data_IF_737153210644
#
_entry.id   IF_737153210644
#
_cell.length_a   1.000
_cell.length_b   1.000
_cell.length_c   1.000
_cell.angle_alpha   90.00
_cell.angle_beta   90.00
_cell.angle_gamma   90.00
#
_symmetry.space_group_name_H-M   'P 1'
#
loop_
_entity.id
_entity.type
_entity.pdbx_description
1 polymer ?
#
# COMPACT_ATOMS: atom_id res chain seq x y z
N UNK A 1 -33.17 -5.54 -20.78
CA UNK A 1 -31.79 -6.12 -20.56
C UNK A 1 -30.53 -5.49 -20.79
N UNK A 2 -30.78 -4.10 -20.77
CA UNK A 2 -29.81 -3.23 -20.94
C UNK A 2 -29.09 -2.35 -19.64
N UNK A 3 -28.52 -2.83 -18.97
CA UNK A 3 -27.68 -1.93 -17.38
C UNK A 3 -26.62 -3.06 -16.92
N UNK A 4 -26.19 -4.34 -17.31
CA UNK A 4 -24.90 -4.95 -16.93
C UNK A 4 -23.85 -5.46 -17.36
N UNK A 5 -24.03 -4.30 -18.14
CA UNK A 5 -22.91 -3.91 -19.37
C UNK A 5 -21.70 -2.59 -18.59
N UNK A 6 -21.85 -2.15 -17.65
CA UNK A 6 -21.74 -0.38 -17.60
C UNK A 6 -21.14 -0.30 -16.42
N UNK A 7 -21.46 -1.53 -15.22
CA UNK A 7 -20.97 -1.44 -13.57
C UNK A 7 -19.64 -1.79 -13.86
N UNK A 8 -18.91 -1.23 -12.92
CA UNK A 8 -17.43 -1.78 -12.15
C UNK A 8 -17.29 -2.88 -11.62
N UNK A 9 -16.48 -4.13 -11.66
CA UNK A 9 -15.93 -4.81 -10.52
C UNK A 9 -15.07 -4.15 -9.39
N UNK A 10 -15.28 -4.10 -8.36
CA UNK A 10 -14.56 -3.72 -6.93
C UNK A 10 -13.82 -4.80 -6.53
N UNK A 11 -12.70 -4.40 -6.00
CA UNK A 11 -12.27 -5.20 -5.24
C UNK A 11 -11.32 -4.74 -3.71
N UNK A 12 -11.82 -4.87 -2.72
CA UNK A 12 -11.37 -4.59 -1.47
C UNK A 12 -10.17 -5.83 -1.02
N UNK A 13 -9.03 -5.73 -1.08
CA UNK A 13 -7.88 -6.08 -0.20
C UNK A 13 -7.42 -5.95 0.91
N UNK A 14 -7.68 -7.10 2.07
CA UNK A 14 -7.22 -6.47 3.57
C UNK A 14 -5.99 -7.81 3.59
N UNK A 15 -4.78 -6.99 3.93
CA UNK A 15 -3.88 -8.01 4.72
C UNK A 15 -4.00 -8.31 5.93
N UNK A 16 -4.18 -9.80 6.61
CA UNK A 16 -3.62 -10.52 7.59
C UNK A 16 -3.78 -9.85 8.96
N UNK A 17 -4.37 -9.68 10.11
CA UNK A 17 -3.85 -8.74 11.13
C UNK A 17 -2.31 -9.54 12.03
N UNK A 18 -1.95 -8.64 12.95
CA UNK A 18 -0.93 -9.04 13.60
C UNK A 18 -0.77 -10.39 14.04
N UNK A 19 0.40 -10.77 14.07
CA UNK A 19 0.94 -12.42 14.56
C UNK A 19 1.83 -12.32 14.96
N UNK A 20 2.13 -13.14 15.53
CA UNK A 20 2.81 -13.70 16.41
C UNK A 20 4.59 -13.65 15.82
N UNK A 21 4.27 -14.11 14.46
CA UNK A 21 5.94 -14.28 13.73
C UNK A 21 5.64 -12.39 13.07
N UNK A 22 4.82 -11.68 12.88
CA UNK A 22 5.06 -10.57 12.46
C UNK A 22 5.86 -9.33 13.77
N UNK A 23 5.27 -9.97 15.67
CA UNK A 23 5.73 -9.47 16.65
C UNK A 23 7.55 -9.66 16.72
N UNK A 24 7.84 -11.26 16.62
CA UNK A 24 9.01 -11.65 16.61
C UNK A 24 9.83 -11.27 15.30
N UNK A 25 9.32 -10.95 14.22
CA UNK A 25 9.95 -10.53 13.15
C UNK A 25 11.16 -11.83 12.30
N UNK A 26 9.79 -12.83 12.36
CA UNK A 26 9.95 -14.12 11.08
C UNK A 26 9.65 -14.35 9.62
N UNK A 27 10.13 -14.96 9.12
CA UNK A 27 9.82 -15.37 7.68
C UNK A 27 8.39 -16.25 8.05
N UNK A 28 7.27 -15.89 7.86
CA UNK A 28 5.93 -16.61 7.88
C UNK A 28 5.86 -17.83 6.65
N UNK A 29 5.88 -17.21 5.25
CA UNK A 29 5.58 -17.50 3.60
C UNK A 29 3.92 -18.08 4.00
N UNK A 30 4.38 -19.51 3.64
CA UNK A 30 3.20 -20.54 3.56
C UNK A 30 3.11 -21.03 4.61
N UNK A 31 4.07 -20.82 6.02
CA UNK A 31 3.49 -21.30 7.22
C UNK A 31 2.42 -20.92 7.37
N UNK A 32 1.34 -22.35 8.36
CA UNK A 32 0.36 -22.34 9.25
C UNK A 32 1.11 -22.21 10.84
N UNK A 33 1.81 -21.78 11.15
CA UNK A 33 2.16 -22.02 12.71
C UNK A 33 1.91 -20.87 13.21
N UNK A 34 1.78 -19.36 12.92
CA UNK A 34 1.60 -18.03 13.52
C UNK A 34 0.56 -17.94 13.55
N UNK A 35 -0.48 -17.53 14.52
CA UNK A 35 -1.45 -16.75 15.40
C UNK A 35 -1.61 -15.50 15.62
N UNK A 36 -2.99 -14.80 15.50
CA UNK A 36 -3.37 -13.70 15.77
C UNK A 36 -2.48 -12.90 17.06
N UNK A 37 -2.07 -12.04 17.03
CA UNK A 37 -1.84 -11.41 19.01
C UNK A 37 -3.43 -11.17 19.12
N UNK A 38 -3.52 -10.39 20.19
CA UNK A 38 -4.17 -9.29 20.74
C UNK A 38 -4.87 -8.25 20.15
N UNK A 39 -3.32 -7.59 19.89
CA UNK A 39 -3.93 -6.69 19.14
C UNK A 39 -4.15 -6.80 17.45
N UNK A 40 -3.57 -7.51 17.19
CA UNK A 40 -3.81 -8.53 15.85
C UNK A 40 -5.87 -8.59 15.62
N UNK A 41 -6.13 -9.26 16.85
CA UNK A 41 -7.63 -9.17 16.98
C UNK A 41 -8.65 -8.16 17.02
N UNK A 42 -7.76 -7.05 17.66
CA UNK A 42 -8.32 -5.76 17.70
C UNK A 42 -7.90 -4.82 16.37
N UNK A 43 -7.56 -4.90 16.37
CA UNK A 43 -6.98 -4.25 14.68
C UNK A 43 -7.86 -5.30 13.92
N UNK A 44 -8.45 -6.26 13.88
CA UNK A 44 -9.16 -7.30 12.98
C UNK A 44 -10.60 -6.47 13.19
N UNK A 45 -11.10 -6.28 14.24
CA UNK A 45 -12.53 -5.89 14.45
C UNK A 45 -12.35 -4.32 13.90
N UNK A 46 -11.55 -3.33 14.44
CA UNK A 46 -11.83 -2.14 13.55
C UNK A 46 -11.72 -2.37 12.05
N UNK A 47 -10.44 -3.07 11.66
CA UNK A 47 -11.09 -2.74 10.39
C UNK A 47 -12.17 -3.40 9.41
N UNK A 48 -12.79 -4.45 10.37
CA UNK A 48 -14.51 -4.98 10.24
C UNK A 48 -15.24 -3.96 10.59
N UNK A 49 -15.38 -2.36 11.23
CA UNK A 49 -15.74 -1.47 11.33
C UNK A 49 -15.69 -0.50 10.17
N UNK A 50 -15.06 -0.60 9.62
CA UNK A 50 -14.18 0.65 8.62
C UNK A 50 -14.79 -0.20 6.91
N UNK A 51 -14.96 -1.44 7.22
CA UNK A 51 -15.72 -1.83 6.08
C UNK A 51 -17.00 -2.37 5.98
N UNK A 52 -17.90 -1.59 7.10
CA UNK A 52 -19.53 -1.67 6.42
C UNK A 52 -20.00 -0.96 5.82
N UNK A 53 -19.42 0.28 5.24
CA UNK A 53 -19.61 1.23 4.37
C UNK A 53 -19.79 0.42 3.21
N UNK A 54 -19.64 -1.23 2.77
CA UNK A 54 -19.37 -1.66 1.62
C UNK A 54 -20.19 -2.88 1.21
N UNK A 55 -21.15 -3.01 0.66
CA UNK A 55 -21.94 -3.83 0.31
C UNK A 55 -21.27 -4.95 -0.76
N UNK A 56 -20.60 -6.25 0.08
CA UNK A 56 -19.84 -7.07 -0.57
C UNK A 56 -20.79 -8.10 -1.01
N UNK A 57 -20.67 -8.94 -2.54
CA UNK A 57 -21.57 -9.64 -3.10
C UNK A 57 -20.83 -11.13 -2.15
N UNK A 58 -19.28 -10.83 -2.34
CA UNK A 58 -18.52 -12.53 -1.77
C UNK A 58 -17.51 -11.87 -1.44
N UNK A 59 -17.14 -12.81 -0.28
CA UNK A 59 -15.59 -12.54 0.63
C UNK A 59 -15.04 -13.92 -0.04
N UNK A 60 -13.54 -13.25 -0.26
CA UNK A 60 -12.34 -14.99 -0.77
C UNK A 60 -11.25 -14.42 0.65
N UNK A 61 -10.88 -15.85 1.02
CA UNK A 61 -9.92 -15.62 1.69
C UNK A 61 -8.80 -17.01 1.73
N UNK A 62 -8.00 -16.44 1.93
CA UNK A 62 -6.39 -17.36 2.38
C UNK A 62 -7.10 -18.56 3.30
N UNK A 63 -6.37 -20.16 3.08
CA UNK A 63 -6.19 -21.17 3.63
C UNK A 63 -5.86 -20.98 5.05
N UNK A 64 -5.01 -19.87 5.52
CA UNK A 64 -3.95 -20.22 6.60
C UNK A 64 -4.86 -19.32 7.39
N UNK A 65 -4.82 -20.01 8.91
CA UNK A 65 -5.14 -19.90 10.06
C UNK A 65 -5.51 -18.31 10.60
N UNK A 66 -3.96 -17.42 10.00
CA UNK A 66 -3.93 -16.29 10.64
C UNK A 66 -4.94 -15.47 9.46
N UNK A 67 -5.07 -16.03 8.53
CA UNK A 67 -6.63 -15.17 6.93
C UNK A 67 -7.53 -15.71 7.72
N UNK A 68 -8.09 -16.80 8.43
CA UNK A 68 -8.82 -16.97 9.03
C UNK A 68 -9.48 -16.25 10.05
N UNK A 69 -8.51 -16.23 10.98
CA UNK A 69 -9.22 -15.42 12.18
C UNK A 69 -9.13 -14.09 11.92
N UNK A 70 -8.12 -13.85 10.97
CA UNK A 70 -8.57 -11.88 10.81
C UNK A 70 -9.82 -11.83 10.08
N UNK A 71 -10.61 -12.26 8.92
CA UNK A 71 -11.93 -13.16 8.45
C UNK A 71 -13.20 -13.16 9.37
N UNK A 72 -12.87 -14.01 10.32
CA UNK A 72 -14.02 -13.97 11.46
C UNK A 72 -13.59 -12.86 11.93
N UNK A 73 -12.82 -12.15 12.59
CA UNK A 73 -13.08 -10.97 13.69
C UNK A 73 -13.94 -10.01 12.09
N UNK A 74 -13.37 -9.57 11.44
CA UNK A 74 -14.10 -8.53 10.21
C UNK A 74 -15.64 -9.49 10.07
N UNK A 75 -15.62 -10.23 10.44
CA UNK A 75 -17.36 -10.91 9.52
C UNK A 75 -18.14 -10.66 10.96
N UNK A 76 -17.44 -11.00 12.13
CA UNK A 76 -18.43 -10.43 13.25
C UNK A 76 -18.85 -9.02 13.50
N UNK A 77 -18.03 -8.09 13.12
CA UNK A 77 -18.32 -7.04 12.76
C UNK A 77 -19.18 -6.55 11.84
N UNK A 78 -19.03 -6.92 11.08
CA UNK A 78 -20.03 -6.94 9.91
C UNK A 78 -21.41 -7.33 10.06
N UNK A 79 -21.73 -8.50 10.53
CA UNK A 79 -23.02 -9.17 11.34
C UNK A 79 -23.72 -8.30 11.99
N UNK A 80 -23.22 -7.24 13.33
CA UNK A 80 -23.44 -6.82 14.08
C UNK A 80 -24.28 -5.46 12.93
N UNK A 81 -23.92 -4.96 11.87
CA UNK A 81 -24.18 -3.79 11.05
C UNK A 81 -25.39 -4.25 9.75
N UNK A 82 -25.03 -5.76 9.50
CA UNK A 82 -26.23 -5.92 7.86
C UNK A 82 -26.61 -6.79 8.39
N UNK A 83 -27.79 -6.63 7.48
CA UNK A 83 -28.92 -7.97 7.50
C UNK A 83 -28.14 -9.49 7.10
N UNK A 84 -27.03 -9.29 5.81
CA UNK A 84 -27.15 -9.74 5.74
C UNK A 84 -25.47 -10.57 5.03
N UNK A 85 -24.84 -11.80 5.13
CA UNK A 85 -23.49 -12.13 4.89
C UNK A 85 -23.28 -12.50 3.57
N UNK A 86 -21.95 -12.05 2.81
CA UNK A 86 -22.24 -12.66 1.88
C UNK A 86 -21.21 -14.34 1.63
N UNK A 87 -21.36 -14.74 0.58
CA UNK A 87 -20.60 -16.10 0.64
C UNK A 87 -19.06 -15.94 0.71
N UNK A 88 -19.09 -16.92 1.57
CA UNK A 88 -17.38 -16.78 1.65
C UNK A 88 -16.55 -18.57 1.12
N UNK A 89 -15.15 -17.86 0.65
CA UNK A 89 -15.02 -18.93 -0.10
C UNK A 89 -13.66 -18.67 0.30
N UNK A 90 -12.98 -19.90 0.66
CA UNK A 90 -11.53 -20.47 0.42
C UNK A 90 -10.77 -20.87 -0.79
N UNK A 91 -10.01 -19.98 -1.09
CA UNK A 91 -9.24 -20.53 -1.95
C UNK A 91 -7.35 -20.48 -2.21
N UNK A 92 -6.88 -21.62 -2.26
CA UNK A 92 -5.63 -21.54 -2.52
C UNK A 92 -4.37 -20.72 -2.60
N UNK A 93 -5.11 -20.04 -3.84
CA UNK A 93 -4.38 -19.58 -5.09
C UNK A 93 -3.95 -17.76 -3.83
N UNK A 94 -4.70 -17.94 -2.78
CA UNK A 94 -4.65 -16.51 -2.16
C UNK A 94 -3.63 -17.20 -1.28
N UNK A 95 -3.02 -18.16 -0.85
CA UNK A 95 -1.87 -18.47 -0.15
C UNK A 95 -0.43 -17.79 -0.22
N UNK A 96 0.25 -17.43 0.82
CA UNK A 96 1.07 -16.53 1.07
C UNK A 96 2.25 -17.31 0.26
N UNK A 97 3.25 -16.15 -0.31
CA UNK A 97 4.45 -16.51 -0.74
C UNK A 97 5.04 -17.80 0.10
N UNK A 98 5.79 -18.86 -0.87
CA UNK A 98 6.56 -19.38 -0.37
C UNK A 98 7.99 -19.23 -0.27
N UNK A 99 8.21 -19.09 1.64
CA UNK A 99 9.28 -19.23 1.53
C UNK A 99 10.45 -20.16 1.84
N UNK A 100 10.20 -21.03 1.56
CA UNK A 100 11.16 -22.90 1.75
C UNK A 100 11.67 -22.50 3.25
N UNK A 101 13.07 -22.85 3.15
CA UNK A 101 14.07 -22.93 4.04
C UNK A 101 13.90 -22.06 4.90
N UNK A 102 13.51 -20.26 4.56
CA UNK A 102 13.54 -19.33 5.36
C UNK A 102 12.00 -19.27 6.51
N UNK A 103 10.95 -19.95 6.51
CA UNK A 103 10.09 -20.49 7.17
C UNK A 103 10.03 -20.25 8.77
N UNK A 104 9.97 -19.59 9.64
CA UNK A 104 10.39 -19.52 10.84
C UNK A 104 11.29 -18.84 10.97
N UNK A 105 12.40 -18.96 10.15
CA UNK A 105 13.51 -18.40 10.75
C UNK A 105 13.56 -16.38 10.83
N UNK A 106 14.17 -15.64 12.08
CA UNK A 106 14.36 -14.30 12.07
C UNK A 106 14.67 -13.86 10.58
N UNK A 107 14.06 -12.51 10.46
CA UNK A 107 14.39 -11.70 9.23
C UNK A 107 16.46 -11.70 9.27
N UNK A 108 17.27 -11.06 10.59
CA UNK A 108 18.30 -11.69 10.98
C UNK A 108 19.03 -13.04 10.57
N UNK A 109 18.53 -13.87 11.08
CA UNK A 109 19.01 -14.94 10.78
C UNK A 109 19.41 -15.70 9.23
N UNK A 110 18.09 -14.89 8.90
CA UNK A 110 18.36 -14.89 6.86
C UNK A 110 19.34 -14.28 6.43
N UNK A 111 19.59 -13.06 7.27
CA UNK A 111 20.78 -11.66 6.75
C UNK A 111 21.86 -12.34 6.85
N UNK A 112 22.20 -13.13 7.95
CA UNK A 112 23.49 -13.79 8.60
C UNK A 112 24.04 -14.89 7.76
N UNK A 113 23.04 -16.17 7.55
CA UNK A 113 23.25 -17.41 7.03
C UNK A 113 22.84 -17.06 5.58
N UNK A 114 22.38 -16.22 5.04
CA UNK A 114 21.72 -16.89 3.54
C UNK A 114 22.49 -14.89 3.07
N UNK A 115 23.80 -14.54 3.25
CA UNK A 115 23.96 -13.07 2.85
C UNK A 115 23.45 -12.90 1.06
N UNK A 116 24.04 -13.57 -0.08
CA UNK A 116 23.59 -13.34 -1.29
C UNK A 116 22.49 -13.57 -1.80
N UNK A 117 21.48 -14.64 -0.69
CA UNK A 117 20.12 -15.09 -1.29
C UNK A 117 19.31 -13.90 -0.84
N UNK A 118 19.67 -13.64 0.53
CA UNK A 118 19.12 -12.41 1.20
C UNK A 118 18.88 -10.86 0.33
N UNK A 119 20.32 -10.42 -0.37
CA UNK A 119 20.52 -9.60 -0.64
C UNK A 119 20.01 -9.68 -2.31
N UNK A 120 19.68 -10.86 -2.80
CA UNK A 120 18.87 -11.24 -4.30
C UNK A 120 17.86 -11.02 -3.75
N UNK A 121 17.41 -11.68 -2.94
CA UNK A 121 15.86 -11.37 -2.28
C UNK A 121 15.26 -10.02 -2.14
N UNK A 122 16.47 -9.10 -1.67
CA UNK A 122 15.62 -7.34 -1.00
C UNK A 122 15.89 -6.51 -2.69
N UNK A 123 16.95 -7.17 -3.54
CA UNK A 123 16.85 -6.27 -4.15
C UNK A 123 16.37 -6.32 -6.18
N UNK A 124 16.64 -8.13 -6.41
CA UNK A 124 16.59 -8.60 -7.00
C UNK A 124 15.18 -9.51 -7.08
N UNK A 125 13.75 -9.58 -6.54
CA UNK A 125 13.44 -10.40 -5.62
C UNK A 125 12.55 -11.57 -7.08
N UNK A 126 12.57 -11.28 -8.64
CA UNK A 126 12.01 -12.01 -9.53
C UNK A 126 13.20 -12.87 -10.07
N UNK A 127 14.51 -12.33 -9.28
CA UNK A 127 15.09 -13.70 -9.85
C UNK A 127 15.76 -14.44 -8.59
N UNK A 128 15.58 -14.13 -7.64
CA UNK A 128 15.62 -15.21 -6.58
C UNK A 128 14.77 -16.50 -6.66
N UNK A 129 15.36 -17.73 -6.31
CA UNK A 129 15.32 -18.87 -6.25
C UNK A 129 15.60 -19.53 -5.06
N UNK A 130 15.06 -20.81 -5.17
CA UNK A 130 15.98 -21.50 -3.82
C UNK A 130 16.50 -22.71 -4.16
N UNK A 131 16.39 -23.43 -5.42
CA UNK A 131 16.98 -24.66 -6.38
C UNK A 131 16.48 -24.22 -7.86
N UNK A 132 17.01 -23.67 -8.98
CA UNK A 132 16.80 -22.73 -9.92
C UNK A 132 15.11 -23.64 -10.89
N UNK A 133 14.53 -23.77 -9.89
CA UNK A 133 13.46 -24.13 -10.30
C UNK A 133 11.93 -23.77 -9.94
N UNK A 134 11.91 -23.23 -9.19
CA UNK A 134 11.17 -22.24 -8.13
C UNK A 134 11.81 -20.73 -7.83
N UNK A 135 10.91 -20.25 -8.45
CA UNK A 135 11.03 -18.39 -8.55
C UNK A 135 9.95 -17.96 -7.71
N UNK A 136 10.23 -17.66 -6.32
CA UNK A 136 9.35 -17.82 -5.57
C UNK A 136 8.03 -16.04 -6.10
N UNK A 137 8.65 -14.99 -6.71
CA UNK A 137 8.06 -14.13 -7.31
C UNK A 137 7.32 -14.27 -8.57
N UNK A 138 7.84 -15.05 -9.12
CA UNK A 138 7.36 -15.59 -10.62
C UNK A 138 6.28 -16.38 -10.43
N UNK A 139 6.35 -17.33 -9.07
CA UNK A 139 4.90 -18.68 -9.19
C UNK A 139 3.99 -17.99 -8.61
N UNK A 140 4.54 -16.81 -7.73
CA UNK A 140 3.13 -16.12 -7.17
C UNK A 140 2.39 -15.55 -8.18
N UNK A 141 3.04 -14.54 -8.79
CA UNK A 141 2.84 -14.01 -9.86
C UNK A 141 1.56 -14.66 -11.25
N UNK A 142 2.02 -15.62 -11.48
CA UNK A 142 1.08 -16.62 -12.40
C UNK A 142 0.19 -17.35 -11.29
N UNK A 143 0.34 -17.58 -10.11
CA UNK A 143 -0.86 -18.16 -8.92
C UNK A 143 -2.11 -17.38 -8.80
N UNK A 144 -1.54 -15.47 -8.83
CA UNK A 144 -2.08 -14.76 -8.70
C UNK A 144 -3.46 -14.47 -9.92
N UNK A 145 -2.54 -14.67 -10.89
CA UNK A 145 -2.65 -14.51 -12.33
C UNK A 145 -4.76 -15.33 -12.99
N UNK A 146 -4.21 -16.37 -12.30
CA UNK A 146 -5.19 -17.44 -12.48
C UNK A 146 -6.13 -17.53 -11.51
N UNK A 147 -6.06 -16.94 -10.24
CA UNK A 147 -6.84 -16.22 -9.45
C UNK A 147 -8.11 -15.11 -10.05
N UNK A 148 -7.29 -14.48 -10.49
CA UNK A 148 -7.95 -13.13 -11.13
C UNK A 148 -9.25 -13.34 -12.16
N UNK A 149 -8.52 -14.40 -13.08
CA UNK A 149 -9.24 -15.07 -14.51
C UNK A 149 -10.45 -15.59 -13.93
N UNK A 150 -10.15 -16.45 -13.00
CA UNK A 150 -11.39 -17.22 -12.76
C UNK A 150 -12.45 -16.06 -11.74
N UNK A 151 -11.87 -15.04 -10.65
CA UNK A 151 -12.84 -13.94 -9.86
C UNK A 151 -13.54 -13.24 -10.99
N UNK A 152 -12.54 -12.73 -11.73
CA UNK A 152 -13.21 -11.40 -12.83
C UNK A 152 -14.27 -11.92 -13.71
N UNK A 153 -14.21 -13.13 -14.12
CA UNK A 153 -15.18 -14.10 -15.22
C UNK A 153 -16.64 -14.38 -14.28
N UNK A 154 -16.40 -14.57 -12.99
CA UNK A 154 -17.53 -15.07 -12.08
C UNK A 154 -18.39 -13.76 -11.33
N UNK A 155 -17.37 -12.30 -11.54
CA UNK A 155 -17.81 -11.26 -10.25
C UNK A 155 -17.90 -9.70 -11.15
N UNK A 156 -18.43 -9.60 -12.46
CA UNK A 156 -19.00 -8.93 -13.15
C UNK A 156 -19.71 -7.75 -12.32
N UNK A 157 -19.44 -6.75 -12.36
CA UNK A 157 -20.15 -5.35 -11.79
C UNK A 157 -20.07 -5.70 -10.24
N UNK A 158 -19.63 -6.28 -9.75
CA UNK A 158 -20.15 -6.77 -8.14
C UNK A 158 -18.77 -6.69 -7.04
N UNK A 159 -19.20 -6.12 -5.76
CA UNK A 159 -17.98 -5.97 -4.72
C UNK A 159 -17.66 -6.48 -3.96
N UNK A 160 -16.40 -6.86 -4.38
CA UNK A 160 -15.78 -8.75 -3.80
C UNK A 160 -14.53 -7.92 -2.40
N UNK A 161 -14.49 -9.02 -1.35
CA UNK A 161 -13.99 -8.77 -0.38
C UNK A 161 -12.87 -9.66 -0.70
N UNK A 162 -11.47 -9.76 -0.42
CA UNK A 162 -10.47 -10.79 -0.48
C UNK A 162 -9.75 -10.30 1.18
N UNK A 163 -9.62 -11.29 1.44
CA UNK A 163 -8.61 -11.48 2.73
C UNK A 163 -7.10 -12.60 2.65
N UNK A 164 -5.69 -11.95 2.27
CA UNK A 164 -5.22 -12.61 2.10
C UNK A 164 -3.64 -11.32 3.16
N UNK A 165 -2.77 -12.20 2.02
CA UNK A 165 -1.03 -11.50 2.99
C UNK A 165 -0.39 -10.41 2.18
N UNK A 166 1.02 -10.06 2.76
CA UNK A 166 1.31 -9.27 2.71
C UNK A 166 1.92 -9.36 0.80
N UNK A 167 2.79 -10.86 0.85
CA UNK A 167 3.41 -11.05 -0.60
C UNK A 167 2.41 -11.00 -1.30
N UNK A 168 1.08 -11.97 -1.56
CA UNK A 168 0.18 -12.11 -1.87
C UNK A 168 -0.18 -10.95 -2.42
N UNK A 169 -0.62 -10.16 -1.24
CA UNK A 169 -1.18 -8.56 -1.90
C UNK A 169 -0.61 -7.70 -3.02
N UNK A 170 0.58 -8.14 -2.61
CA UNK A 170 1.70 -7.07 -3.75
C UNK A 170 1.26 -7.71 -5.23
N UNK A 171 1.75 -9.21 -4.90
CA UNK A 171 1.15 -9.65 -6.32
C UNK A 171 0.01 -9.46 -6.80
N UNK A 172 -1.46 -9.37 -6.34
CA UNK A 172 -2.40 -8.98 -6.84
C UNK A 172 -2.47 -7.91 -7.38
N UNK A 173 -2.03 -6.69 -6.30
CA UNK A 173 -2.28 -5.60 -7.02
C UNK A 173 -1.49 -5.33 -8.15
N UNK A 174 0.11 -6.01 -7.85
CA UNK A 174 0.77 -6.00 -9.09
C UNK A 174 0.23 -6.26 -10.68
N UNK A 175 0.03 -7.49 -10.39
CA UNK A 175 -0.76 -8.36 -12.04
C UNK A 175 -2.00 -7.36 -12.17
N UNK A 176 -2.58 -6.26 -11.52
CA UNK A 176 -3.95 -5.66 -11.60
C UNK A 176 -3.65 -4.36 -12.11
N UNK A 177 -2.29 -3.81 -11.84
CA UNK A 177 -2.39 -2.52 -12.13
C UNK A 177 -0.83 -2.69 -13.32
N UNK A 178 -0.75 -3.78 -13.91
CA UNK A 178 0.11 -3.77 -14.94
C UNK A 178 1.87 -3.77 -14.49
N UNK A 179 2.30 -4.10 -12.98
CA UNK A 179 3.49 -4.08 -12.80
C UNK A 179 4.60 -5.17 -12.81
N UNK A 180 5.42 -5.44 -13.22
CA UNK A 180 6.21 -6.48 -13.63
C UNK A 180 6.79 -7.09 -12.17
N UNK A 181 6.94 -8.67 -12.03
CA UNK A 181 7.69 -8.76 -10.70
C UNK A 181 9.04 -8.25 -9.99
N UNK A 182 9.96 -7.86 -11.10
CA UNK A 182 10.76 -7.22 -10.69
C UNK A 182 10.51 -5.42 -9.55
N UNK A 183 9.52 -4.99 -9.17
CA UNK A 183 8.59 -4.56 -8.43
C UNK A 183 7.92 -5.00 -7.17
N UNK A 184 8.05 -5.87 -7.00
CA UNK A 184 7.22 -6.99 -5.92
C UNK A 184 7.66 -6.01 -4.51
N UNK A 185 8.38 -5.76 -4.35
CA UNK A 185 8.70 -4.83 -2.90
C UNK A 185 8.51 -3.50 -3.05
N UNK A 186 7.75 -2.96 -4.20
CA UNK A 186 7.93 -1.39 -4.27
C UNK A 186 6.10 -0.84 -4.01
N UNK A 187 5.43 -1.83 -3.48
CA UNK A 187 4.32 -1.73 -2.46
C UNK A 187 4.19 -2.23 -1.36
N UNK A 188 3.76 -1.36 -0.40
CA UNK A 188 3.85 -1.26 0.75
C UNK A 188 2.81 -2.52 1.42
N UNK A 189 2.17 -3.07 2.16
CA UNK A 189 0.98 -3.95 2.92
C UNK A 189 1.51 -4.16 4.04
N UNK A 190 0.69 -3.28 5.11
CA UNK A 190 0.46 -3.17 6.78
C UNK A 190 -0.33 -4.26 6.97
N UNK A 191 0.00 -4.64 8.13
CA UNK A 191 -1.43 -5.70 8.86
C UNK A 191 -2.58 -4.72 8.91
N UNK A 192 -3.28 -5.73 8.17
CA UNK A 192 -5.11 -4.86 8.34
C UNK A 192 -5.02 -3.52 7.42
N UNK A 193 -3.70 -3.69 6.49
CA UNK A 193 -3.84 -2.18 5.36
C UNK A 193 -5.07 -3.00 4.58
N UNK A 194 -6.04 -1.96 4.44
CA UNK A 194 -6.60 -1.71 3.39
C UNK A 194 -6.46 -1.43 1.80
N UNK A 195 -6.53 -2.00 0.85
CA UNK A 195 -6.40 -1.37 -0.74
C UNK A 195 -7.82 -1.74 -1.55
N UNK A 196 -8.13 -0.87 -2.57
CA UNK A 196 -8.83 -0.87 -3.12
C UNK A 196 -8.79 -0.62 -4.95
N UNK A 197 -8.75 -1.97 -5.67
CA UNK A 197 -8.91 -2.10 -7.05
C UNK A 197 -10.58 -1.86 -7.96
N UNK A 198 -10.18 -1.03 -8.85
CA UNK A 198 -11.65 -0.73 -10.10
C UNK A 198 -11.39 -1.00 -11.08
N UNK A 199 -12.06 -2.47 -11.24
CA UNK A 199 -11.82 -2.72 -12.78
C UNK A 199 -13.23 -2.33 -13.33
N UNK A 200 -12.87 -1.42 -14.44
CA UNK A 200 -13.52 -0.75 -15.57
C UNK A 200 -14.60 -1.73 -16.97
N UNK A 201 -15.00 -1.52 -17.23
CA UNK A 201 -15.67 -2.91 -18.16
C UNK A 201 -15.08 -2.80 -19.15
N UNK A 202 -14.18 -3.79 -19.66
CA UNK A 202 -13.63 -3.81 -20.90
C UNK A 202 -11.87 -3.66 -20.65
N UNK A 203 -11.75 -2.58 -19.50
CA UNK A 203 -10.43 -2.63 -18.88
C UNK A 203 -9.57 -4.13 -18.76
N UNK A 204 -8.05 -3.89 -19.37
CA UNK A 204 -7.20 -4.91 -18.92
C UNK A 204 -6.49 -4.99 -17.86
N UNK A 205 -6.91 -3.36 -16.85
CA UNK A 205 -6.27 -3.05 -16.04
C UNK A 205 -6.68 -2.76 -15.09
N UNK A 206 -6.65 -2.84 -13.39
CA UNK A 206 -7.79 -2.13 -12.69
C UNK A 206 -7.32 -0.92 -12.55
N UNK A 207 -7.78 0.22 -12.07
CA UNK A 207 -7.54 1.36 -11.27
C UNK A 207 -7.30 1.40 -9.60
N UNK A 208 -6.32 1.52 -9.38
CA UNK A 208 -5.81 1.91 -7.76
C UNK A 208 -6.38 2.86 -7.48
N UNK A 209 -7.62 2.39 -6.50
CA UNK A 209 -8.30 3.69 -6.06
C UNK A 209 -8.06 4.47 -4.22
N UNK A 210 -7.52 3.61 -3.81
CA UNK A 210 -6.59 3.54 -2.48
C UNK A 210 -5.74 2.48 -2.77
N UNK A 211 -4.65 2.46 -1.59
CA UNK A 211 -3.70 1.44 -1.21
C UNK A 211 -3.05 1.49 0.22
N UNK A 212 -3.08 1.01 0.84
CA UNK A 212 -2.62 0.21 2.31
C UNK A 212 -3.08 1.50 3.22
N UNK A 213 -4.43 1.59 3.32
CA UNK A 213 -4.98 2.19 4.02
C UNK A 213 -5.16 1.81 5.98
N UNK A 214 -4.64 2.54 6.54
CA UNK A 214 -4.30 2.15 7.97
C UNK A 214 -4.92 3.21 9.07
N UNK A 215 -5.86 3.47 8.59
CA UNK A 215 -6.17 4.78 10.26
C UNK A 215 -7.03 4.10 10.81
N UNK A 216 -8.36 3.25 10.24
CA UNK A 216 -9.06 2.40 10.96
C UNK A 216 -8.01 1.82 12.23
N UNK A 217 -6.52 1.47 11.86
CA UNK A 217 -5.67 0.95 13.28
C UNK A 217 -4.85 2.24 13.78
N UNK A 218 -5.22 3.24 13.80
CA UNK A 218 -4.97 4.29 14.25
C UNK A 218 -3.31 4.59 14.24
N UNK A 219 -3.25 3.94 12.44
CA UNK A 219 -1.94 4.76 12.14
C UNK A 219 -2.32 5.79 10.77
N UNK A 220 -1.51 7.04 11.60
CA UNK A 220 -1.60 8.01 9.78
C UNK A 220 -0.92 8.26 9.06
N UNK A 221 0.34 7.47 9.46
CA UNK A 221 0.63 7.08 7.92
C UNK A 221 1.13 5.75 7.86
N UNK A 222 1.36 5.05 6.94
CA UNK A 222 2.02 3.74 6.99
C UNK A 222 3.40 3.22 7.75
N UNK A 223 3.13 2.60 8.61
CA UNK A 223 4.70 2.38 8.96
C UNK A 223 6.11 2.21 8.40
N UNK A 224 7.34 3.00 8.66
CA UNK A 224 8.61 2.27 8.08
C UNK A 224 8.81 1.11 8.13
N UNK A 225 8.68 0.15 7.16
CA UNK A 225 9.19 -1.59 7.48
C UNK A 225 10.98 -1.42 6.71
N UNK A 226 11.40 -0.61 5.91
CA UNK A 226 12.62 -0.80 4.85
C UNK A 226 14.01 0.48 5.37
N UNK A 227 14.91 0.20 6.59
CA UNK A 227 15.70 1.29 6.05
C UNK A 227 15.87 2.76 7.21
N UNK A 228 14.41 2.48 7.51
CA UNK A 228 14.10 3.95 8.66
C UNK A 228 14.83 5.44 7.86
N UNK A 229 14.79 5.35 6.96
CA UNK A 229 16.30 6.30 6.48
C UNK A 229 15.59 6.37 5.42
N UNK A 230 16.44 8.03 4.77
CA UNK A 230 16.21 8.26 3.63
C UNK A 230 14.49 9.29 3.44
N UNK A 231 14.24 9.21 2.06
CA UNK A 231 13.30 10.37 1.80
C UNK A 231 11.82 10.16 1.72
N UNK A 232 11.00 10.47 2.66
CA UNK A 232 9.52 10.25 2.21
C UNK A 232 8.58 11.23 2.21
N UNK A 233 8.42 11.11 0.99
CA UNK A 233 7.52 12.12 -0.16
C UNK A 233 6.09 11.90 0.12
N UNK A 234 4.82 13.44 0.76
CA UNK A 234 3.60 13.25 0.77
C UNK A 234 3.35 13.95 -0.43
N UNK A 235 2.81 13.38 -1.60
CA UNK A 235 2.60 14.11 -2.80
C UNK A 235 0.96 14.22 -2.30
N UNK A 236 0.51 15.96 -2.27
CA UNK A 236 -0.81 16.62 -2.48
C UNK A 236 -1.22 17.18 -3.65
N UNK A 237 -2.17 16.96 -4.36
CA UNK A 237 -2.60 17.02 -5.51
C UNK A 237 -3.30 18.93 -5.12
N UNK A 238 -2.95 19.77 -5.89
CA UNK A 238 -3.68 21.38 -5.48
C UNK A 238 -4.90 21.43 -6.73
N UNK A 239 -4.85 20.28 -6.85
CA UNK A 239 -6.80 20.35 -7.27
C UNK A 239 -7.72 19.64 -6.76
N UNK A 240 -7.18 19.67 -5.00
CA UNK A 240 -8.30 19.52 -3.90
C UNK A 240 -9.26 20.70 -3.93
N UNK A 241 -10.80 20.31 -3.87
CA UNK A 241 -11.48 21.15 -3.39
C UNK A 241 -11.49 21.60 -2.12
N UNK A 242 -11.82 22.95 -1.94
CA UNK A 242 -11.18 23.65 -0.73
C UNK A 242 -12.64 23.65 0.36
N UNK A 243 -13.75 22.97 -0.18
CA UNK A 243 -14.64 22.48 0.92
C UNK A 243 -15.29 21.34 1.00
N UNK A 244 -14.51 20.21 0.52
CA UNK A 244 -14.32 18.81 0.57
C UNK A 244 -13.11 18.45 1.27
N UNK A 245 -12.11 18.87 1.54
CA UNK A 245 -10.87 18.20 2.22
C UNK A 245 -10.88 18.75 4.13
N UNK A 246 -10.71 17.67 4.26
CA UNK A 246 -11.10 16.86 5.56
C UNK A 246 -9.37 17.51 6.34
N UNK A 247 -9.30 19.11 6.51
CA UNK A 247 -8.11 19.58 6.81
C UNK A 247 -7.86 18.82 8.22
N UNK A 248 -8.81 18.12 9.08
CA UNK A 248 -8.24 17.75 10.29
C UNK A 248 -7.36 16.44 10.40
N UNK A 249 -7.34 15.65 9.02
CA UNK A 249 -6.17 14.80 8.62
C UNK A 249 -4.83 15.18 8.26
N UNK A 250 -4.87 16.41 7.59
CA UNK A 250 -4.23 17.08 7.17
C UNK A 250 -3.03 17.72 8.41
N UNK A 251 -3.70 18.51 9.57
CA UNK A 251 -3.15 19.22 10.44
C UNK A 251 -2.75 17.99 11.33
N UNK A 252 -3.43 16.56 11.44
CA UNK A 252 -2.72 16.15 12.49
C UNK A 252 -1.35 15.59 12.04
N UNK A 253 -1.28 15.33 10.77
CA UNK A 253 0.26 15.05 10.05
C UNK A 253 1.16 15.83 10.05
N UNK A 254 0.69 17.49 10.04
CA UNK A 254 1.35 18.68 10.20
C UNK A 254 1.63 18.70 11.62
N UNK A 255 0.98 18.68 12.53
CA UNK A 255 0.75 19.07 14.14
C UNK A 255 1.86 17.64 14.71
N UNK A 256 1.70 16.86 14.52
CA UNK A 256 2.38 15.62 14.83
C UNK A 256 4.25 15.90 14.87
N UNK A 257 5.12 16.36 14.04
CA UNK A 257 6.40 17.15 13.42
C UNK A 257 6.34 15.95 12.60
N UNK A 258 5.50 15.80 12.03
CA UNK A 258 6.21 14.62 11.07
C UNK A 258 6.45 14.82 9.57
N UNK A 259 5.98 16.18 9.61
CA UNK A 259 6.91 17.01 8.23
C UNK A 259 8.03 17.90 8.39
N UNK A 260 9.19 17.80 7.88
CA UNK A 260 10.48 18.60 7.90
C UNK A 260 10.13 19.61 6.96
N UNK A 261 9.52 19.87 5.80
CA UNK A 261 9.91 20.81 5.05
C UNK A 261 8.23 20.43 4.17
N UNK A 262 7.71 21.83 3.64
CA UNK A 262 7.09 21.90 2.60
C UNK A 262 7.67 22.75 1.61
N UNK A 263 6.94 22.00 0.60
CA UNK A 263 7.49 22.51 -1.09
C UNK A 263 6.38 22.54 -1.83
N UNK A 264 6.33 23.82 -2.48
CA UNK A 264 4.99 23.59 -3.81
C UNK A 264 5.84 24.58 -4.86
N UNK A 265 4.47 24.49 -5.93
CA UNK A 265 4.61 25.33 -6.74
C UNK A 265 4.45 26.76 -6.81
N UNK A 266 4.70 27.25 -8.07
CA UNK A 266 3.94 29.05 -7.71
C UNK A 266 2.26 29.71 -7.94
N UNK A 267 2.00 28.09 -8.15
CA UNK A 267 0.15 28.31 -8.56
C UNK A 267 -0.47 28.83 -7.35
N UNK A 268 -1.64 29.31 -8.11
CA UNK A 268 -2.48 30.67 -6.44
C UNK A 268 -2.87 29.54 -5.95
N UNK A 269 -3.67 27.50 -6.69
CA UNK A 269 -4.25 27.01 -5.65
C UNK A 269 -3.14 26.48 -4.65
N UNK A 270 -1.95 26.13 -5.26
CA UNK A 270 -1.04 25.85 -4.33
C UNK A 270 -0.94 26.40 -3.01
N UNK A 271 -0.31 27.78 -3.36
CA UNK A 271 0.06 28.98 -2.24
C UNK A 271 -1.34 28.99 -1.36
N UNK A 272 -2.65 28.97 -1.99
CA UNK A 272 -3.48 29.21 -0.81
C UNK A 272 -3.42 27.94 0.18
N UNK A 273 -2.97 26.54 -0.95
CA UNK A 273 -3.24 25.34 0.10
C UNK A 273 -1.99 25.43 0.99
N UNK A 274 -0.93 26.06 0.84
CA UNK A 274 -0.05 25.76 1.65
C UNK A 274 0.18 26.51 2.70
N UNK A 275 -0.60 28.30 2.45
CA UNK A 275 -0.78 29.37 3.62
C UNK A 275 -1.57 28.28 4.49
N UNK A 276 -2.78 27.60 3.78
CA UNK A 276 -3.92 27.01 5.57
C UNK A 276 -3.03 26.02 5.91
N UNK A 277 -2.11 25.19 5.40
CA UNK A 277 -1.01 24.08 6.53
C UNK A 277 -0.45 24.90 7.04
N UNK A 278 0.51 25.84 6.80
CA UNK A 278 1.31 26.59 7.81
C UNK A 278 0.49 27.28 8.29
N UNK A 279 -0.91 27.65 8.57
CA UNK A 279 -1.45 27.98 10.26
C UNK A 279 -1.29 27.06 11.20
N UNK A 280 -1.20 25.66 10.70
CA UNK A 280 -1.23 24.97 11.79
C UNK A 280 0.01 24.52 12.73
N UNK A 281 1.30 24.35 11.31
CA UNK A 281 2.75 24.61 11.71
C UNK A 281 3.55 26.01 10.96
N UNK A 282 3.60 26.75 11.37
CA UNK A 282 4.30 28.18 11.06
C UNK A 282 5.47 27.81 11.32
N UNK A 283 5.81 26.80 11.65
CA UNK A 283 7.82 26.48 11.99
C UNK A 283 8.04 25.91 10.80
N UNK A 284 7.28 25.44 10.05
CA UNK A 284 7.55 24.10 8.56
C UNK A 284 8.21 24.85 7.83
N UNK A 285 9.63 24.45 7.51
CA UNK A 285 10.54 25.16 6.52
C UNK A 285 9.33 25.28 5.35
N UNK A 286 9.06 26.47 4.71
CA UNK A 286 8.16 26.12 3.08
C UNK A 286 9.69 26.70 1.82
N UNK A 287 9.59 26.06 0.56
CA UNK A 287 9.87 26.11 0.03
C UNK A 287 9.68 26.34 -1.42
N UNK A 288 9.23 27.63 -2.15
CA UNK A 288 8.24 28.10 -3.34
C UNK A 288 9.09 27.66 -4.48
N UNK A 289 8.60 26.91 -5.28
CA UNK A 289 9.33 26.77 -6.93
C UNK A 289 8.72 27.18 -8.13
N UNK A 290 9.49 27.98 -8.79
CA UNK A 290 8.80 28.69 -9.98
C UNK A 290 9.12 28.13 -11.42
N UNK A 291 9.41 26.65 -11.29
CA UNK A 291 9.81 25.98 -12.03
C UNK A 291 8.93 24.23 -12.36
N UNK A 292 8.87 24.23 -13.38
CA UNK A 292 8.29 22.73 -13.62
C UNK A 292 8.73 21.82 -14.00
N UNK A 293 10.00 21.74 -13.89
CA UNK A 293 10.89 20.57 -14.03
C UNK A 293 11.68 20.30 -12.58
N UNK A 294 12.04 21.21 -11.99
CA UNK A 294 12.50 21.12 -10.59
C UNK A 294 12.40 19.45 -9.76
N UNK A 295 10.82 19.39 -9.38
CA UNK A 295 10.63 17.80 -8.71
C UNK A 295 10.62 16.53 -9.28
N UNK A 296 10.50 16.87 -10.76
CA UNK A 296 11.29 15.90 -11.63
C UNK A 296 12.89 15.21 -12.07
N UNK A 297 13.49 16.36 -12.20
CA UNK A 297 14.80 16.16 -11.54
C UNK A 297 15.82 15.90 -10.00
N UNK A 298 14.77 16.79 -9.13
CA UNK A 298 14.73 16.11 -7.99
C UNK A 298 14.76 15.03 -7.65
N UNK A 299 13.86 14.31 -8.01
CA UNK A 299 13.59 12.84 -7.79
C UNK A 299 14.23 11.80 -8.36
N UNK A 300 14.86 12.34 -9.58
CA UNK A 300 15.89 11.89 -10.39
C UNK A 300 17.50 11.40 -9.77
N UNK A 301 17.36 12.98 -9.37
CA UNK A 301 18.98 13.39 -8.48
C UNK A 301 18.66 12.47 -7.34
N UNK A 302 17.71 11.66 -6.57
CA UNK A 302 17.81 11.27 -5.53
C UNK A 302 17.66 9.68 -5.53
N UNK A 303 16.94 9.54 -6.77
CA UNK A 303 17.06 7.88 -7.40
C UNK A 303 18.57 7.96 -7.77
N UNK A 304 19.64 8.43 -8.70
CA UNK A 304 20.34 8.54 -9.18
C UNK A 304 21.53 8.39 -7.92
N UNK A 305 21.55 9.07 -7.04
CA UNK A 305 22.30 9.13 -5.47
C UNK A 305 21.97 7.93 -4.86
N UNK A 306 20.59 7.40 -5.03
CA UNK A 306 20.54 6.03 -4.36
C UNK A 306 21.09 4.84 -5.14
N UNK A 307 21.29 4.87 -6.25
CA UNK A 307 22.19 4.40 -7.33
C UNK A 307 23.57 3.90 -6.79
N UNK A 308 24.09 4.57 -7.03
CA UNK A 308 25.20 5.43 -7.08
C UNK A 308 25.95 5.20 -4.93
N UNK A 309 25.69 5.15 -3.83
CA UNK A 309 25.78 5.58 -2.80
C UNK A 309 25.83 3.69 -2.22
N UNK A 310 26.75 2.77 -2.33
CA UNK A 310 27.20 1.76 -1.51
C UNK A 310 28.02 1.79 -0.31
N UNK A 311 28.72 3.40 -0.18
CA UNK A 311 29.41 3.67 0.83
C UNK A 311 30.09 5.04 1.65
N UNK A 312 29.10 5.17 1.91
CA UNK A 312 29.34 6.58 2.51
C UNK A 312 28.01 6.76 4.18
N UNK A 313 27.99 6.45 5.00
CA UNK A 313 27.82 7.13 6.68
C UNK A 313 27.12 8.27 6.11
N UNK A 314 26.42 8.61 5.48
CA UNK A 314 25.80 10.13 5.31
C UNK A 314 24.38 9.57 6.09
N UNK A 315 23.76 10.58 7.15
CA UNK A 315 22.95 10.60 8.17
C UNK A 315 21.99 9.74 8.05
N UNK A 316 21.57 8.67 8.98
CA UNK A 316 20.55 7.81 9.34
C UNK A 316 19.14 8.36 9.84
N UNK A 317 18.79 9.48 9.06
CA UNK A 317 17.46 10.36 9.74
C UNK A 317 16.45 10.37 8.07
N UNK A 318 15.48 9.85 8.45
CA UNK A 318 14.64 10.11 7.34
C UNK A 318 13.98 11.46 7.48
N UNK A 319 13.70 12.26 6.10
CA UNK A 319 13.51 13.46 5.78
C UNK A 319 12.01 12.94 5.27
N UNK A 320 11.02 13.59 5.87
CA UNK A 320 9.42 13.75 5.76
C UNK A 320 8.90 14.84 4.95
N UNK A 321 8.96 15.17 3.11
CA UNK A 321 8.85 16.69 2.81
C UNK A 321 7.48 16.18 2.63
N UNK A 322 6.50 17.39 2.64
CA UNK A 322 5.25 17.33 1.97
C UNK A 322 5.09 18.45 0.40
N UNK A 323 4.62 18.12 -0.35
CA UNK A 323 4.91 18.32 -1.59
C UNK A 323 3.49 19.28 -2.33
N UNK A 324 3.29 20.10 -2.10
CA UNK A 324 1.97 20.63 -2.96
C UNK A 324 2.08 21.10 -4.25
N UNK A 325 1.55 20.33 -5.27
CA UNK A 325 1.75 20.52 -7.20
C UNK A 325 0.30 19.63 -7.91
N UNK A 326 0.39 20.10 -9.11
CA UNK A 326 -0.67 20.12 -9.64
C UNK A 326 -0.36 18.34 -10.00
N UNK A 327 -1.82 17.46 -10.51
CA UNK A 327 -1.95 16.09 -10.40
C UNK A 327 -1.01 15.85 -11.60
N UNK A 328 -0.28 16.23 -12.68
CA UNK A 328 0.56 15.20 -13.59
C UNK A 328 1.92 15.29 -13.50
N UNK A 329 2.20 16.68 -12.58
CA UNK A 329 3.79 16.13 -11.57
C UNK A 329 3.70 15.32 -10.87
N UNK A 330 2.35 14.94 -10.34
CA UNK A 330 2.37 13.86 -8.94
C UNK A 330 2.14 12.55 -10.18
N UNK A 331 1.67 12.43 -11.76
CA UNK A 331 1.47 10.96 -11.84
C UNK A 331 2.93 10.90 -12.57
N UNK A 332 3.88 12.07 -12.93
CA UNK A 332 4.59 11.78 -13.15
C UNK A 332 6.09 11.28 -12.27
N UNK A 333 5.52 11.80 -11.24
CA UNK A 333 6.59 11.09 -9.80
C UNK A 333 6.31 9.53 -9.88
N UNK A 334 5.17 9.08 -9.73
CA UNK A 334 4.26 7.95 -9.61
C UNK A 334 5.21 6.81 -11.15
N UNK A 335 5.18 7.05 -12.04
CA UNK A 335 5.18 6.56 -13.17
C UNK A 335 6.69 6.32 -13.29
N UNK A 336 7.78 7.53 -13.01
CA UNK A 336 9.03 7.57 -12.70
C UNK A 336 9.44 6.25 -11.12
N UNK A 337 8.83 5.99 -10.42
CA UNK A 337 8.83 4.84 -9.27
C UNK A 337 8.93 3.55 -9.93
N UNK A 338 8.11 3.27 -11.09
CA UNK A 338 7.75 2.03 -11.03
C UNK A 338 7.92 2.13 -12.62
N UNK A 339 8.56 2.75 -12.97
CA UNK A 339 8.73 2.84 -14.64
C UNK A 339 7.62 2.83 -15.58
N UNK A 340 6.54 2.78 -14.70
CA UNK A 340 5.68 2.09 -15.88
C UNK A 340 4.16 3.02 -15.67
N UNK A 341 3.14 3.28 -16.81
CA UNK A 341 2.19 3.90 -16.84
C UNK A 341 1.25 2.71 -16.12
N UNK A 342 0.66 3.49 -14.42
CA UNK A 342 -0.15 2.77 -13.67
C UNK A 342 -1.42 3.82 -13.89
N UNK A 343 -2.75 3.37 -13.78
CA UNK A 343 -4.08 4.18 -14.10
C UNK A 343 -4.14 4.49 -12.19
N UNK A 344 -3.66 5.64 -11.86
CA UNK A 344 -3.78 6.22 -10.77
C UNK A 344 -4.81 7.17 -10.84
N UNK A 345 -5.79 7.41 -10.08
CA UNK A 345 -6.36 8.16 -9.44
C UNK A 345 -5.80 9.06 -7.69
N UNK A 346 -5.55 10.42 -8.70
CA UNK A 346 -4.62 11.12 -7.80
C UNK A 346 -4.99 12.50 -6.87
N UNK A 347 -5.80 12.90 -7.27
CA UNK A 347 -7.02 13.35 -7.12
C UNK A 347 -8.01 13.20 -5.31
N UNK A 348 -7.94 14.59 -4.68
CA UNK A 348 -7.75 13.88 -2.98
C UNK A 348 -7.52 12.70 -2.40
N UNK A 349 -6.19 12.55 -3.20
CA UNK A 349 -5.63 11.74 -2.38
C UNK A 349 -3.79 12.12 -2.07
N UNK A 350 -3.73 11.85 -0.77
CA UNK A 350 -2.19 12.02 -0.19
C UNK A 350 -1.25 10.36 -0.52
N UNK A 351 -0.79 10.78 -1.78
CA UNK A 351 0.07 9.69 -2.29
C UNK A 351 1.70 9.59 -1.22
N UNK A 352 2.25 8.38 -0.67
CA UNK A 352 3.21 8.28 0.65
C UNK A 352 4.25 7.39 -0.49
N UNK A 353 5.38 8.10 -1.05
CA UNK A 353 6.45 7.11 -1.25
C UNK A 353 7.54 7.55 0.20
N UNK A 354 7.92 6.41 -0.35
CA UNK A 354 9.78 6.32 0.67
C UNK A 354 10.80 5.95 -0.49
N UNK A 355 11.93 6.34 -0.24
CA UNK A 355 12.90 6.52 -1.16
C UNK A 355 13.91 6.20 -0.02
N UNK A 356 14.24 4.72 0.00
CA UNK A 356 15.26 3.99 1.11
C UNK A 356 17.05 4.60 0.96
N UNK A 357 17.84 5.34 1.66
CA UNK A 357 18.99 5.55 1.17
C UNK A 357 19.94 3.92 0.79
N UNK A 358 19.36 2.85 1.12
CA UNK A 358 19.96 1.94 0.74
C UNK A 358 19.55 1.19 -0.43
N UNK A 359 20.24 0.77 -1.66
CA UNK A 359 19.87 -0.18 -2.65
C UNK A 359 18.15 -0.81 -2.92
N UNK A 360 17.29 0.12 -2.67
CA UNK A 360 15.93 -0.81 -2.98
C UNK A 360 15.66 0.38 -3.47
N UNK A 361 14.07 -0.41 -4.41
CA UNK A 361 13.32 0.56 -5.63
C UNK A 361 12.61 1.39 -4.40
N UNK A 362 11.75 2.82 -4.91
CA UNK A 362 11.23 3.34 -4.23
C UNK A 362 10.06 2.58 -3.91
N UNK A 363 9.40 2.68 -2.80
CA UNK A 363 8.13 2.04 -2.07
C UNK A 363 6.93 2.75 -2.20
N UNK A 364 6.08 2.66 -2.65
CA UNK A 364 4.87 3.48 -2.69
C UNK A 364 4.00 2.87 -1.15
N UNK A 365 4.00 3.67 -0.23
CA UNK A 365 3.64 3.16 0.64
C UNK A 365 2.21 3.33 1.06
N UNK A 366 1.55 4.05 0.79
CA UNK A 366 0.28 4.33 0.50
C UNK A 366 -0.34 5.48 -0.70
N UNK A 367 -1.52 5.46 -1.22
CA UNK A 367 -2.54 6.26 -1.80
C UNK A 367 -3.70 6.55 -0.72
N UNK A 368 -4.05 7.59 0.20
CA UNK A 368 -4.61 7.60 1.54
C UNK A 368 -5.68 8.90 0.65
N UNK A 369 -6.97 8.48 0.72
CA UNK A 369 -8.35 9.37 0.95
C UNK A 369 -7.94 10.37 1.98
N UNK A 370 -8.49 11.56 1.23
CA UNK A 370 -8.26 12.83 2.24
C UNK A 370 -9.51 13.09 2.38
N UNK A 371 -11.01 12.94 1.54
CA UNK A 371 -12.50 12.65 2.23
C UNK A 371 -12.62 11.56 2.83
N UNK A 372 -12.65 11.62 4.03
CA UNK A 372 -12.99 10.39 4.91
C UNK A 372 -13.99 9.56 4.47
N UNK A 373 -13.88 8.70 3.26
CA UNK A 373 -15.19 8.50 3.56
C UNK A 373 -15.18 6.54 4.15
N UNK A 374 -14.13 6.14 4.66
CA UNK A 374 -13.88 5.15 5.60
C UNK A 374 -13.04 5.45 6.81
N UNK A 375 -13.12 6.70 7.58
CA UNK A 375 -13.29 6.58 9.18
C UNK A 375 -14.72 6.35 9.79
N UNK A 376 -14.61 5.31 10.34
CA UNK A 376 -16.03 5.23 11.42
C UNK A 376 -15.60 6.51 12.02
N UNK A 377 -16.82 7.33 12.26
CA UNK A 377 -16.77 8.55 13.14
C UNK A 377 -16.89 8.05 14.73
N UNK A 378 -15.32 7.69 14.87
CA UNK A 378 -15.12 7.04 16.21
C UNK A 378 -14.96 8.54 17.38
N UNK A 379 -16.55 8.28 17.94
CA UNK A 379 -16.95 8.87 19.06
C UNK A 379 -16.36 8.28 20.74
#
# INVERSE_FOLDING_TARGET
MNNLLSSSTKVILVRHARTTYNEQGRYQGSSDESRLTEKGYKDALATGLALQEYDFDAIYLSPLTRVKQTTEAIITVLKQNKNYIPPIFTDHRLTEIKMSDWQGLLYQEVKEKYVEAANCWQNTPHLFNFNDTFFPVIDLFEQVTQFWQKLLTKHRGETILIVAHGGTNRALISTAVGLNPEYYHSLQQSNCGISCLEFLPNSKFAQLKYLNFTTQIKESLPKLKAGKTGWRWLLLSNAIAFDLCDYSYLTQLVKGNLINFLLSDDTQASTLLSQQILNFNPDILHLHLAQNHFLTTWQQTIYNKQKLNNNSESSNDLVTGLIITDDHHIKQIIQKTFKNKTSLNTVEQLVVIHYPHKNCHPILQGILPINNLLSPQLN
#
